data_IF_436980615018
#
_entry.id   IF_436980615018
#
_cell.length_a   1.000
_cell.length_b   1.000
_cell.length_c   1.000
_cell.angle_alpha   90.00
_cell.angle_beta   90.00
_cell.angle_gamma   90.00
#
_symmetry.space_group_name_H-M   'P 1'
#
loop_
_entity.id
_entity.type
_entity.pdbx_description
1 polymer ?
#
# COMPACT_ATOMS: atom_id res chain seq x y z
N UNK A 1 -46.84 34.08 16.32
CA UNK A 1 -45.20 35.22 15.91
C UNK A 1 -44.19 34.15 15.09
N UNK A 2 -44.02 34.45 14.06
CA UNK A 2 -42.70 33.99 13.74
C UNK A 2 -41.45 34.20 14.35
N UNK A 3 -40.67 33.19 14.02
CA UNK A 3 -39.23 33.38 13.52
C UNK A 3 -38.42 32.20 13.45
N UNK A 4 -38.05 31.48 11.69
CA UNK A 4 -36.90 31.07 11.56
C UNK A 4 -35.70 30.94 11.86
N UNK A 5 -34.72 30.14 12.14
CA UNK A 5 -33.32 29.95 11.46
C UNK A 5 -32.58 28.76 12.12
N UNK A 6 -32.13 28.22 10.87
CA UNK A 6 -30.97 27.35 10.12
C UNK A 6 -29.48 28.06 10.66
N UNK A 7 -29.19 27.01 10.68
CA UNK A 7 -27.62 26.22 10.69
C UNK A 7 -26.62 27.40 11.24
N UNK A 8 -25.46 27.02 12.12
CA UNK A 8 -24.51 27.18 12.33
C UNK A 8 -22.98 26.21 12.27
N UNK A 9 -22.51 26.41 10.87
CA UNK A 9 -21.47 25.42 10.79
C UNK A 9 -20.21 26.71 10.99
N UNK A 10 -19.89 26.31 12.79
CA UNK A 10 -18.53 27.19 13.09
C UNK A 10 -17.94 26.29 14.10
N UNK A 11 -16.62 25.77 14.50
CA UNK A 11 -15.83 26.23 14.03
C UNK A 11 -14.78 25.14 14.23
N UNK A 12 -14.17 24.48 13.20
CA UNK A 12 -12.81 23.93 13.19
C UNK A 12 -12.50 24.78 12.97
N UNK A 13 -11.58 25.25 14.14
CA UNK A 13 -10.25 25.69 14.75
C UNK A 13 -9.45 25.19 15.79
N UNK A 14 -8.63 24.56 14.80
CA UNK A 14 -7.53 23.39 15.80
C UNK A 14 -6.45 23.28 14.89
N UNK A 15 -5.70 23.94 14.64
CA UNK A 15 -4.29 23.37 13.73
C UNK A 15 -3.93 22.83 12.72
N UNK A 16 -4.03 23.44 11.54
CA UNK A 16 -3.83 22.70 9.98
C UNK A 16 -2.23 22.92 10.40
N UNK A 17 -1.66 21.56 10.99
CA UNK A 17 -0.40 20.92 10.88
C UNK A 17 -0.47 20.34 9.04
N UNK A 18 0.13 20.98 8.27
CA UNK A 18 0.22 20.62 7.68
C UNK A 18 1.10 19.49 7.25
N UNK A 19 0.47 18.36 8.34
CA UNK A 19 1.36 17.05 7.77
C UNK A 19 1.44 17.25 6.52
N UNK A 20 2.69 16.67 6.36
CA UNK A 20 3.61 16.70 4.62
C UNK A 20 2.25 15.52 4.25
N UNK A 21 1.08 16.11 3.48
CA UNK A 21 0.84 14.82 2.94
C UNK A 21 1.30 14.09 2.06
N UNK A 22 1.42 13.04 1.81
CA UNK A 22 1.99 12.65 0.94
C UNK A 22 0.96 11.91 -0.18
N UNK A 23 1.14 12.08 -1.42
CA UNK A 23 0.37 11.52 -2.51
C UNK A 23 0.52 10.37 -2.46
N UNK A 24 -0.52 9.53 -2.27
CA UNK A 24 -0.83 7.91 -2.46
C UNK A 24 -1.86 7.81 -3.65
N UNK A 25 -1.81 6.42 -4.48
CA UNK A 25 -2.44 5.98 -5.02
C UNK A 25 -3.48 5.26 -4.64
N UNK A 26 -4.57 5.10 -4.84
CA UNK A 26 -5.47 3.79 -4.41
C UNK A 26 -5.69 3.05 -5.57
N UNK A 27 -5.77 1.97 -5.77
CA UNK A 27 -4.98 0.94 -6.67
C UNK A 27 -4.79 -0.21 -6.47
N UNK A 28 -6.11 -1.18 -6.93
CA UNK A 28 -6.23 -2.49 -7.26
C UNK A 28 -4.87 -3.00 -7.89
N UNK A 29 -3.51 -3.45 -7.69
CA UNK A 29 -2.81 -3.67 -8.50
C UNK A 29 -2.27 -5.37 -7.88
N UNK A 30 -2.83 -5.99 -9.01
CA UNK A 30 -2.30 -7.89 -8.09
C UNK A 30 -0.60 -7.21 -7.77
N UNK A 31 -0.09 -7.94 -6.65
CA UNK A 31 1.24 -8.08 -6.31
C UNK A 31 1.39 -8.96 -5.60
N UNK A 32 3.05 -10.11 -5.67
CA UNK A 32 3.13 -11.05 -5.14
C UNK A 32 3.88 -10.42 -3.93
N UNK A 33 3.39 -10.58 -2.42
CA UNK A 33 4.72 -10.26 -1.90
C UNK A 33 5.19 -12.03 -0.89
N UNK A 34 6.77 -11.25 -0.33
CA UNK A 34 7.59 -12.68 0.07
C UNK A 34 8.23 -11.89 0.88
N UNK A 35 8.24 -12.48 2.11
CA UNK A 35 9.19 -12.63 3.20
C UNK A 35 8.93 -13.69 4.27
N UNK A 36 9.21 -13.35 5.45
CA UNK A 36 9.84 -14.49 6.89
C UNK A 36 8.10 -14.23 7.32
N UNK A 37 7.94 -15.32 7.64
CA UNK A 37 6.47 -15.36 8.91
C UNK A 37 7.08 -14.77 10.10
N UNK A 38 6.10 -15.24 10.94
CA UNK A 38 5.42 -14.62 12.25
C UNK A 38 6.16 -16.07 13.09
N UNK A 39 6.28 -17.59 12.42
CA UNK A 39 6.85 -18.46 13.07
C UNK A 39 8.15 -19.06 12.28
N UNK A 40 8.64 -18.09 11.84
CA UNK A 40 10.41 -18.11 10.94
C UNK A 40 10.59 -18.65 9.43
N UNK A 41 8.76 -18.96 8.88
CA UNK A 41 9.07 -19.83 7.37
C UNK A 41 8.84 -18.44 6.48
N UNK A 42 9.38 -18.93 5.44
CA UNK A 42 9.61 -18.34 4.30
C UNK A 42 8.69 -18.29 3.50
N UNK A 43 7.45 -17.28 3.01
CA UNK A 43 6.32 -17.03 2.28
C UNK A 43 6.02 -16.20 0.99
N UNK A 44 5.49 -16.54 0.08
CA UNK A 44 4.88 -16.18 -1.22
C UNK A 44 3.60 -16.44 -1.17
N UNK A 45 3.11 -15.11 -0.94
CA UNK A 45 1.57 -14.97 -0.96
C UNK A 45 1.29 -14.00 -2.36
N UNK A 46 0.42 -14.08 -3.22
CA UNK A 46 -0.65 -13.04 -3.96
C UNK A 46 -1.44 -12.37 -3.66
N UNK A 47 -1.68 -10.99 -3.10
CA UNK A 47 -2.67 -9.98 -2.92
C UNK A 47 -2.68 -8.74 -3.93
N UNK A 48 -3.70 -8.18 -3.78
CA UNK A 48 -3.67 -6.82 -4.24
C UNK A 48 -3.52 -6.01 -3.35
N UNK A 49 -2.71 -4.82 -3.90
CA UNK A 49 -2.38 -3.27 -3.17
C UNK A 49 -3.70 -2.94 -3.30
N UNK A 50 -3.87 -2.32 -1.56
CA UNK A 50 -4.87 -1.63 -1.35
C UNK A 50 -4.70 0.51 -2.03
N UNK A 51 -3.18 0.02 -1.22
CA UNK A 51 -2.60 2.16 -1.80
C UNK A 51 -1.55 1.69 -2.25
N UNK A 52 -0.75 2.68 -2.55
CA UNK A 52 0.59 3.06 -2.77
C UNK A 52 1.20 4.37 -3.09
N UNK A 53 2.13 4.98 -1.92
CA UNK A 53 3.04 6.00 -2.33
C UNK A 53 4.56 6.32 -2.73
N UNK A 54 5.51 7.38 -2.32
CA UNK A 54 6.62 6.60 -2.64
C UNK A 54 7.43 6.23 -1.29
N UNK A 55 6.97 6.41 -0.40
CA UNK A 55 6.68 5.84 1.27
C UNK A 55 6.48 4.70 1.70
N UNK A 56 5.12 4.44 1.52
CA UNK A 56 4.23 3.59 1.70
C UNK A 56 3.42 2.57 1.11
N UNK A 57 3.45 1.69 1.09
CA UNK A 57 2.40 0.55 0.53
C UNK A 57 1.15 -0.08 1.59
N UNK A 58 0.28 -0.51 1.25
CA UNK A 58 -0.85 -0.81 2.16
C UNK A 58 -1.63 -2.07 1.10
N UNK A 59 -1.56 -3.42 1.95
CA UNK A 59 -2.27 -4.44 1.13
C UNK A 59 -2.69 -5.53 2.34
N UNK A 60 -3.26 -6.40 2.46
CA UNK A 60 -3.44 -7.41 2.78
C UNK A 60 -2.82 -8.66 2.72
N UNK A 61 -2.92 -9.29 3.92
CA UNK A 61 -2.00 -10.87 3.91
C UNK A 61 -2.93 -12.03 4.72
N UNK A 62 -2.89 -12.64 4.40
CA UNK A 62 -3.32 -13.99 5.23
C UNK A 62 -2.09 -14.66 6.45
N UNK A 63 -1.08 -14.31 5.46
CA UNK A 63 0.85 -14.77 6.31
C UNK A 63 0.69 -14.15 7.36
N UNK A 64 1.27 -14.53 8.35
CA UNK A 64 1.26 -13.77 9.61
C UNK A 64 2.59 -12.85 9.51
N UNK A 65 2.75 -12.05 9.70
CA UNK A 65 3.95 -10.52 9.72
C UNK A 65 3.83 -9.88 11.01
N UNK A 66 4.89 -9.77 11.75
CA UNK A 66 5.19 -8.52 13.04
C UNK A 66 5.71 -6.79 12.27
N UNK A 67 5.40 -6.45 13.16
CA UNK A 67 5.98 -5.19 13.16
C UNK A 67 7.78 -5.18 13.10
N UNK A 68 8.30 -4.81 11.97
CA UNK A 68 9.85 -4.69 11.99
C UNK A 68 10.04 -6.11 10.88
N UNK A 69 9.59 -6.74 10.42
CA UNK A 69 9.20 -7.55 9.59
C UNK A 69 9.43 -6.84 7.81
N UNK A 70 10.56 -7.47 7.21
CA UNK A 70 11.17 -6.73 6.21
C UNK A 70 10.52 -8.04 4.71
N UNK A 71 9.71 -7.38 4.42
CA UNK A 71 9.20 -7.84 2.86
C UNK A 71 9.15 -6.96 1.67
N UNK A 72 9.25 -7.97 0.77
CA UNK A 72 9.28 -7.95 -0.88
C UNK A 72 7.98 -7.97 -1.39
N UNK A 73 8.15 -6.74 -2.62
CA UNK A 73 6.78 -6.48 -2.87
C UNK A 73 7.23 -7.09 -4.79
N UNK A 74 6.53 -7.47 -5.28
CA UNK A 74 6.92 -7.72 -6.84
C UNK A 74 5.82 -7.14 -7.57
N UNK A 75 5.72 -6.18 -7.78
CA UNK A 75 4.40 -5.63 -8.58
C UNK A 75 4.33 -6.06 -10.27
N UNK A 76 3.81 -6.60 -10.71
CA UNK A 76 3.39 -6.08 -12.66
C UNK A 76 2.65 -4.77 -12.85
N UNK A 77 2.76 -3.62 -13.30
CA UNK A 77 2.66 -2.49 -13.36
C UNK A 77 2.18 -2.54 -15.44
N UNK A 78 0.73 -2.75 -15.57
CA UNK A 78 0.44 -3.16 -17.11
C UNK A 78 0.69 -1.69 -17.62
N UNK A 79 0.84 -1.43 -19.12
CA UNK A 79 1.03 -0.44 -19.89
C UNK A 79 -0.34 0.37 -20.18
N UNK A 80 -0.07 2.00 -19.71
CA UNK A 80 -0.91 2.35 -19.55
C UNK A 80 -0.87 3.26 -21.01
N UNK A 81 -1.77 4.50 -21.33
CA UNK A 81 -1.57 5.46 -22.17
C UNK A 81 -0.23 6.14 -21.58
N UNK A 82 -0.25 6.91 -20.50
CA UNK A 82 0.88 7.25 -19.99
C UNK A 82 2.12 6.59 -19.69
N UNK A 83 1.93 5.15 -19.73
CA UNK A 83 3.37 4.06 -19.66
C UNK A 83 3.57 3.64 -20.87
N UNK A 84 4.52 3.16 -21.45
CA UNK A 84 4.42 2.95 -23.16
C UNK A 84 4.94 1.37 -23.20
N UNK A 85 5.23 0.92 -21.63
CA UNK A 85 5.65 -0.90 -21.95
C UNK A 85 5.07 -0.94 -20.35
N UNK A 86 4.76 -2.27 -20.93
CA UNK A 86 4.85 -2.83 -18.70
C UNK A 86 6.11 -2.70 -18.08
N UNK A 87 5.81 -2.58 -16.89
CA UNK A 87 6.59 -2.69 -16.00
C UNK A 87 6.63 -3.60 -14.78
N UNK A 88 7.70 -4.46 -14.29
CA UNK A 88 8.39 -4.96 -13.71
C UNK A 88 8.65 -4.13 -12.23
N UNK A 89 8.22 -3.71 -11.07
CA UNK A 89 8.42 -3.20 -9.73
C UNK A 89 8.77 -4.36 -8.82
N UNK A 90 9.87 -4.36 -8.30
CA UNK A 90 10.55 -5.03 -7.14
C UNK A 90 11.23 -3.60 -6.05
N UNK A 91 10.20 -4.00 -4.84
CA UNK A 91 10.77 -3.00 -4.27
C UNK A 91 10.84 -4.13 -2.46
N UNK A 92 11.74 -3.26 -1.94
CA UNK A 92 11.69 -3.66 -0.18
C UNK A 92 11.20 -3.13 1.03
N UNK A 93 10.78 -3.06 2.07
CA UNK A 93 10.22 -2.49 2.68
C UNK A 93 10.00 -3.28 4.22
N UNK A 94 10.08 -2.10 5.04
CA UNK A 94 9.20 -3.00 6.50
C UNK A 94 8.07 -2.31 6.57
N UNK A 95 7.62 -3.85 7.24
CA UNK A 95 6.55 -3.54 8.45
C UNK A 95 6.35 -2.45 9.30
N UNK A 96 5.61 -1.50 9.04
CA UNK A 96 5.37 -0.22 10.55
C UNK A 96 4.16 -0.13 10.97
N UNK A 97 3.34 -0.69 10.60
CA UNK A 97 1.36 -1.07 11.03
C UNK A 97 0.75 -2.75 10.82
N UNK A 98 0.72 -3.62 11.32
CA UNK A 98 -0.34 -4.78 11.69
C UNK A 98 -1.76 -4.44 11.90
N UNK A 99 -2.85 -5.11 11.52
CA UNK A 99 -4.19 -4.89 11.87
C UNK A 99 -4.84 -6.14 11.57
N UNK A 100 -5.20 -7.29 12.28
CA UNK A 100 -6.50 -7.77 12.47
C UNK A 100 -7.25 -7.66 11.71
N UNK A 101 -7.94 -8.59 10.61
CA UNK A 101 -9.42 -7.92 10.19
C UNK A 101 -10.17 -9.07 11.33
N UNK A 102 -11.14 -8.64 12.23
CA UNK A 102 -11.84 -8.82 13.12
C UNK A 102 -13.35 -9.87 12.35
N UNK A 103 -13.21 -9.83 11.03
CA UNK A 103 -14.23 -10.65 10.34
C UNK A 103 -14.10 -11.66 9.70
N UNK A 104 -12.39 -12.53 9.63
CA UNK A 104 -11.88 -13.32 8.95
C UNK A 104 -10.71 -13.48 9.74
N UNK A 105 -10.59 -14.78 10.68
CA UNK A 105 -8.79 -15.27 11.22
C UNK A 105 -8.53 -15.05 10.75
N UNK A 106 -7.82 -14.92 9.56
CA UNK A 106 -6.74 -15.02 8.64
C UNK A 106 -5.84 -13.69 8.02
N UNK A 107 -6.73 -12.57 7.80
CA UNK A 107 -6.52 -11.42 6.55
C UNK A 107 -6.21 -10.48 7.69
N UNK A 108 -4.46 -10.04 7.58
CA UNK A 108 -4.51 -8.71 8.30
C UNK A 108 -4.15 -7.73 7.12
N UNK A 109 -4.62 -6.48 7.72
CA UNK A 109 -3.91 -4.75 6.81
C UNK A 109 -2.68 -4.80 7.13
N UNK A 110 -1.56 -4.18 6.32
CA UNK A 110 -0.55 -4.01 6.60
C UNK A 110 0.03 -2.70 5.80
N UNK A 111 0.61 -2.17 6.78
CA UNK A 111 1.31 -0.99 5.94
C UNK A 111 2.86 -1.22 6.27
N UNK A 112 3.66 -1.14 4.73
CA UNK A 112 4.75 -0.73 4.35
C UNK A 112 5.71 -0.18 4.54
N UNK A 113 6.47 0.00 5.05
CA UNK A 113 7.72 1.46 4.50
C UNK A 113 8.59 1.66 3.54
N UNK A 114 8.05 1.77 2.77
CA UNK A 114 9.44 1.54 1.54
C UNK A 114 11.24 1.95 2.12
N UNK A 115 11.88 1.35 1.37
CA UNK A 115 13.05 1.58 1.16
C UNK A 115 13.51 2.66 0.12
N UNK A 116 13.86 3.10 0.20
CA UNK A 116 14.89 4.10 -0.85
C UNK A 116 15.08 3.34 -2.51
N UNK A 117 15.78 1.99 -2.10
CA UNK A 117 16.23 1.32 -2.99
C UNK A 117 15.22 0.13 -3.61
N UNK A 118 14.76 0.31 -5.03
CA UNK A 118 13.86 -0.23 -5.49
C UNK A 118 14.44 -0.80 -7.11
N UNK A 119 14.16 -1.79 -7.93
CA UNK A 119 14.24 -1.66 -9.29
C UNK A 119 13.49 -1.86 -10.07
N UNK A 120 13.31 -0.68 -11.07
CA UNK A 120 12.45 -1.06 -12.66
C UNK A 120 12.88 -1.56 -13.61
N UNK A 121 12.29 -2.53 -14.54
CA UNK A 121 12.22 -3.31 -15.60
C UNK A 121 11.71 -2.82 -16.53
N UNK A 122 11.82 -2.42 -17.79
CA UNK A 122 10.54 -2.21 -18.87
C UNK A 122 10.58 -3.89 -19.40
N UNK A 123 9.28 -4.58 -19.21
CA UNK A 123 9.60 -5.73 -20.16
C UNK A 123 9.11 -5.29 -21.60
N UNK A 124 10.35 -4.78 -22.13
CA UNK A 124 10.61 -4.84 -23.75
C UNK A 124 10.66 -5.76 -24.07
N UNK A 125 9.23 -6.16 -24.93
CA UNK A 125 8.64 -7.15 -25.54
C UNK A 125 9.74 -7.14 -26.71
N UNK A 126 10.82 -8.02 -27.32
CA UNK A 126 11.87 -8.21 -28.49
C UNK A 126 10.58 -8.27 -29.58
N UNK A 127 10.21 -7.29 -29.80
CA UNK A 127 9.76 -7.49 -31.03
C UNK A 127 10.92 -7.64 -32.37
N UNK A 128 10.96 -9.33 -32.62
CA UNK A 128 11.93 -9.63 -33.67
C UNK A 128 10.86 -9.49 -35.38
#
# INVERSE_FOLDING_TARGET
MSTSTLFDKSSIQGATRFAKTERSFELSIPTLVSGIDATGNEFKEYTELASISSQEAVFWLDSGVTIGSVLKLFLDVPKTVLLESDLKLEITGRVTFVKADQSSEKKQLISLRLEKKYKINSLHSKNI
#
